data_IF_754473861091
#
_entry.id   IF_754473861091
#
_cell.length_a   1.000
_cell.length_b   1.000
_cell.length_c   1.000
_cell.angle_alpha   90.00
_cell.angle_beta   90.00
_cell.angle_gamma   90.00
#
_symmetry.space_group_name_H-M   'P 1'
#
loop_
_entity.id
_entity.type
_entity.pdbx_description
1 polymer ?
#
# COMPACT_ATOMS: atom_id res chain seq x y z
N UNK A 1 13.08 -0.79 15.02
CA UNK A 1 13.90 -0.09 14.00
C UNK A 1 13.83 1.51 14.84
N UNK A 2 15.26 2.08 14.89
CA UNK A 2 14.57 3.28 15.62
C UNK A 2 15.38 4.51 14.50
N UNK A 3 14.58 5.09 13.83
CA UNK A 3 14.29 5.23 12.70
C UNK A 3 15.23 6.99 12.52
N UNK A 4 16.04 7.14 13.92
CA UNK A 4 16.77 8.44 13.78
C UNK A 4 16.33 9.61 14.20
N UNK A 5 15.00 9.57 14.89
CA UNK A 5 14.20 10.89 14.85
C UNK A 5 15.12 11.48 16.65
N UNK A 6 15.37 12.18 16.17
CA UNK A 6 15.69 12.88 17.82
C UNK A 6 14.31 13.10 18.61
N UNK A 7 14.21 12.01 19.47
CA UNK A 7 12.81 12.06 20.16
C UNK A 7 12.58 13.52 20.71
N UNK A 8 13.99 14.59 21.26
CA UNK A 8 13.50 15.87 21.49
C UNK A 8 13.22 16.67 20.82
N UNK A 9 13.83 16.33 19.54
CA UNK A 9 13.08 17.49 18.69
C UNK A 9 12.21 17.56 18.21
N UNK A 10 11.62 16.16 18.59
CA UNK A 10 10.47 15.66 17.51
C UNK A 10 9.00 16.06 18.73
N UNK A 11 9.52 15.97 20.30
CA UNK A 11 8.43 16.46 21.50
C UNK A 11 8.26 17.92 21.01
N UNK A 12 9.79 18.56 20.89
CA UNK A 12 9.73 20.26 20.57
C UNK A 12 8.95 20.97 19.37
N UNK A 13 8.96 20.18 18.47
CA UNK A 13 8.52 20.52 17.57
C UNK A 13 6.56 20.33 17.68
N UNK A 14 6.00 19.40 18.24
CA UNK A 14 4.89 18.82 18.95
C UNK A 14 4.46 19.90 19.67
N UNK A 15 5.31 20.42 20.48
CA UNK A 15 5.22 21.55 21.67
C UNK A 15 4.99 22.67 20.87
N UNK A 16 6.09 23.51 20.02
CA UNK A 16 5.50 24.53 19.25
C UNK A 16 4.80 24.68 18.21
N UNK A 17 4.40 23.23 18.05
CA UNK A 17 3.21 23.33 17.02
C UNK A 17 1.44 23.74 17.82
N UNK A 18 1.20 23.28 18.82
CA UNK A 18 0.44 22.56 19.72
C UNK A 18 0.01 21.12 19.34
N UNK A 19 0.68 20.47 18.92
CA UNK A 19 0.14 19.37 18.25
C UNK A 19 0.30 17.97 18.52
N UNK A 20 -0.54 17.09 18.17
CA UNK A 20 0.18 15.75 18.02
C UNK A 20 0.61 15.14 17.07
N UNK A 21 1.99 14.17 17.23
CA UNK A 21 2.60 13.64 15.90
C UNK A 21 2.86 12.56 16.34
N UNK A 22 2.45 12.08 15.28
CA UNK A 22 2.73 9.81 15.16
C UNK A 22 3.06 9.69 13.67
N UNK A 23 4.32 9.62 13.44
CA UNK A 23 4.74 8.67 12.09
C UNK A 23 4.29 7.05 12.18
N UNK A 24 3.84 6.86 11.23
CA UNK A 24 3.67 5.75 10.72
C UNK A 24 3.70 5.07 9.45
N UNK A 25 4.60 4.06 9.18
CA UNK A 25 5.12 3.54 7.85
C UNK A 25 4.64 1.89 7.85
N UNK A 26 4.19 1.74 6.24
CA UNK A 26 3.73 -0.14 6.04
C UNK A 26 4.55 -0.39 4.98
N UNK A 27 5.52 -1.23 5.28
CA UNK A 27 5.60 -1.41 3.74
C UNK A 27 5.23 -1.70 2.85
N UNK A 28 4.96 -1.71 1.32
CA UNK A 28 3.76 -2.10 0.34
C UNK A 28 3.62 -3.31 0.22
N UNK A 29 4.48 -4.47 0.83
CA UNK A 29 4.16 -6.12 0.48
C UNK A 29 3.43 -6.33 2.13
N UNK A 30 4.13 -5.53 3.55
CA UNK A 30 3.65 -5.90 4.49
C UNK A 30 2.21 -6.25 5.29
N UNK A 31 2.19 -6.57 6.02
CA UNK A 31 0.56 -6.99 6.61
C UNK A 31 0.58 -5.69 7.74
N UNK A 32 1.79 -4.97 8.37
CA UNK A 32 1.67 -4.11 9.56
C UNK A 32 2.69 -3.23 9.21
N UNK A 33 1.86 -2.47 10.12
CA UNK A 33 2.39 -0.72 10.41
C UNK A 33 2.93 -0.80 11.32
N UNK A 34 4.48 0.04 11.08
CA UNK A 34 5.81 0.38 12.47
C UNK A 34 5.03 1.90 12.60
N UNK A 35 4.72 2.13 14.11
CA UNK A 35 4.40 2.92 14.60
C UNK A 35 5.65 3.32 15.27
N UNK A 36 5.84 4.73 15.17
CA UNK A 36 6.40 5.53 16.28
C UNK A 36 5.84 7.00 16.90
N UNK A 37 5.63 6.86 18.15
CA UNK A 37 4.90 8.03 18.56
C UNK A 37 6.18 9.09 19.61
N UNK A 38 6.06 9.97 18.38
CA UNK A 38 6.66 11.43 18.30
C UNK A 38 6.71 12.35 19.11
N UNK A 39 5.51 12.42 20.10
CA UNK A 39 4.87 13.20 21.07
C UNK A 39 4.40 11.90 21.80
N UNK A 40 5.04 11.87 22.79
CA UNK A 40 4.67 11.32 24.25
C UNK A 40 3.40 11.71 24.84
N UNK A 41 3.11 13.03 24.86
CA UNK A 41 1.55 13.56 25.11
C UNK A 41 0.67 12.80 24.49
N UNK A 42 0.97 12.21 23.12
CA UNK A 42 -0.11 11.18 22.78
C UNK A 42 -0.39 10.07 23.19
N UNK A 43 0.03 9.47 23.77
CA UNK A 43 0.47 8.22 24.30
C UNK A 43 -0.20 8.12 25.60
N UNK A 44 -0.46 9.85 26.62
CA UNK A 44 -1.29 10.01 27.73
C UNK A 44 -2.31 10.26 27.23
N UNK A 45 -2.79 11.06 26.28
CA UNK A 45 -3.98 12.28 26.19
C UNK A 45 -5.19 11.37 25.48
N UNK A 46 -4.63 10.53 24.72
CA UNK A 46 -5.17 10.73 23.45
C UNK A 46 -4.81 9.25 22.60
N UNK A 47 -4.62 8.17 23.74
CA UNK A 47 -4.46 6.80 23.39
C UNK A 47 -5.22 5.95 22.33
N UNK A 48 -6.37 6.15 22.63
CA UNK A 48 -7.54 5.15 22.47
C UNK A 48 -7.51 5.78 21.23
N UNK A 49 -8.10 6.86 20.70
CA UNK A 49 -8.18 7.44 20.06
C UNK A 49 -7.05 7.06 18.31
N UNK A 50 -5.82 7.03 18.74
CA UNK A 50 -4.56 7.08 18.52
C UNK A 50 -4.54 5.11 17.42
N UNK A 51 -5.20 4.29 18.86
CA UNK A 51 -4.92 3.22 18.33
C UNK A 51 -6.26 2.69 17.42
N UNK A 52 -6.82 3.62 17.09
CA UNK A 52 -8.33 3.28 15.86
C UNK A 52 -7.78 3.97 14.91
N UNK A 53 -6.91 5.32 14.86
CA UNK A 53 -6.27 5.91 13.70
C UNK A 53 -5.29 4.73 12.91
N UNK A 54 -5.05 3.56 14.11
CA UNK A 54 -3.26 2.96 13.63
C UNK A 54 -4.05 2.04 13.06
N UNK A 55 -5.46 1.38 13.39
CA UNK A 55 -6.18 -0.10 12.78
C UNK A 55 -6.64 0.31 11.54
N UNK A 56 -6.89 1.72 11.59
CA UNK A 56 -7.95 2.31 10.37
C UNK A 56 -6.57 2.31 9.21
N UNK A 57 -5.35 2.97 9.26
CA UNK A 57 -4.30 3.17 8.34
C UNK A 57 -4.00 1.99 8.16
N UNK A 58 -4.08 0.98 8.92
CA UNK A 58 -3.41 -0.55 8.54
C UNK A 58 -4.41 -1.68 7.61
N UNK A 59 -5.99 -1.43 8.12
CA UNK A 59 -6.89 -1.58 7.31
C UNK A 59 -6.70 -1.51 5.82
N UNK A 60 -6.91 -0.05 5.61
CA UNK A 60 -6.95 0.73 4.19
C UNK A 60 -5.68 0.96 3.75
N UNK A 61 -4.04 0.30 4.31
CA UNK A 61 -3.08 0.29 3.48
C UNK A 61 -3.43 -1.44 2.86
N UNK A 62 -3.73 -2.38 3.98
CA UNK A 62 -3.52 -3.94 3.20
C UNK A 62 -4.66 -3.53 2.11
N UNK A 63 -6.14 -2.55 2.03
CA UNK A 63 -6.63 -2.83 0.83
C UNK A 63 -6.85 -2.38 -0.14
N UNK A 64 -5.12 -0.80 -0.14
CA UNK A 64 -4.80 -0.84 -1.62
C UNK A 64 -3.87 -1.64 -1.83
N UNK A 65 -3.31 -2.40 -1.30
CA UNK A 65 -2.40 -3.87 -1.50
C UNK A 65 -3.16 -4.58 -2.44
N UNK A 66 -4.50 -5.27 -1.59
CA UNK A 66 -5.00 -5.99 -2.37
C UNK A 66 -5.90 -5.63 -3.62
N UNK A 67 -6.18 -4.00 -3.80
CA UNK A 67 -6.76 -3.78 -4.62
C UNK A 67 -5.82 -3.91 -6.34
N UNK A 68 -4.28 -3.48 -5.86
CA UNK A 68 -3.25 -3.21 -6.62
C UNK A 68 -3.49 -4.85 -7.36
N UNK A 69 -3.55 -6.14 -6.16
CA UNK A 69 -3.09 -7.32 -6.92
C UNK A 69 -4.20 -7.68 -7.76
N UNK A 70 -5.40 -6.72 -7.11
CA UNK A 70 -6.77 -7.71 -8.05
C UNK A 70 -6.40 -6.88 -9.78
N UNK A 71 -6.16 -5.92 -9.67
CA UNK A 71 -6.36 -5.15 -11.25
C UNK A 71 -4.85 -5.71 -11.59
N UNK A 72 -4.04 -5.69 -11.38
CA UNK A 72 -2.57 -6.68 -12.00
C UNK A 72 -3.20 -7.97 -12.43
N UNK A 73 -3.91 -9.01 -11.40
CA UNK A 73 -4.29 -10.31 -11.56
C UNK A 73 -5.65 -10.10 -12.88
N UNK A 74 -6.33 -9.12 -13.25
CA UNK A 74 -7.35 -8.62 -14.19
C UNK A 74 -6.83 -8.33 -15.78
N UNK A 75 -5.40 -7.40 -15.52
CA UNK A 75 -4.49 -7.20 -16.68
C UNK A 75 -3.94 -8.31 -17.21
N UNK A 76 -3.43 -9.00 -15.94
CA UNK A 76 -2.73 -10.59 -16.52
C UNK A 76 -3.70 -11.47 -17.22
N UNK A 77 -4.74 -11.35 -17.00
CA UNK A 77 -6.24 -12.44 -17.74
C UNK A 77 -6.43 -11.82 -18.86
N UNK A 78 -6.50 -10.48 -19.22
CA UNK A 78 -6.80 -9.94 -20.63
C UNK A 78 -6.05 -9.92 -21.38
N UNK A 79 -4.30 -9.71 -21.35
CA UNK A 79 -3.21 -10.00 -21.88
C UNK A 79 -3.02 -11.54 -22.11
N UNK A 80 -3.66 -12.43 -21.56
CA UNK A 80 -3.64 -13.89 -21.67
C UNK A 80 -4.79 -14.29 -22.75
N UNK A 81 -5.97 -13.61 -22.72
CA UNK A 81 -6.65 -13.68 -23.30
C UNK A 81 -6.59 -13.04 -24.76
N UNK A 82 -6.01 -12.03 -24.95
CA UNK A 82 -5.70 -11.36 -26.32
C UNK A 82 -4.52 -12.17 -26.92
N UNK A 83 -3.47 -12.84 -25.75
CA UNK A 83 -2.62 -13.27 -26.55
C UNK A 83 -2.93 -14.68 -27.65
N UNK A 84 -4.06 -15.26 -26.69
CA UNK A 84 -4.44 -16.52 -27.38
C UNK A 84 -5.47 -16.49 -28.97
N UNK A 85 -6.17 -15.32 -28.64
CA UNK A 85 -6.78 -14.57 -29.78
C UNK A 85 -5.99 -14.30 -30.91
N UNK A 86 -4.95 -13.65 -30.61
CA UNK A 86 -3.85 -13.97 -31.72
C UNK A 86 -2.91 -14.58 -32.22
N UNK A 87 -2.92 -15.80 -31.27
CA UNK A 87 -2.51 -17.13 -32.03
C UNK A 87 -3.40 -17.51 -32.36
N UNK A 88 -4.62 -17.52 -32.25
CA UNK A 88 -5.61 -17.99 -32.60
C UNK A 88 -5.97 -17.70 -34.72
N UNK A 89 -5.90 -16.04 -34.67
CA UNK A 89 -5.68 -15.50 -35.73
C UNK A 89 -4.59 -15.64 -36.26
N UNK A 90 -3.46 -15.63 -36.26
CA UNK A 90 -2.32 -16.57 -36.77
C UNK A 90 -2.18 -17.77 -37.46
N UNK A 91 -2.69 -18.86 -36.31
CA UNK A 91 -2.76 -19.78 -37.35
C UNK A 91 -4.15 -19.94 -38.16
N UNK A 92 -5.10 -19.39 -38.15
CA UNK A 92 -6.30 -18.94 -39.00
C UNK A 92 -5.62 -18.45 -40.68
N UNK A 93 -4.39 -17.37 -40.42
CA UNK A 93 -3.84 -16.32 -41.32
C UNK A 93 -3.12 -17.80 -42.48
N UNK A 94 -2.08 -18.10 -41.70
CA UNK A 94 -1.12 -18.99 -41.90
C UNK A 94 -2.07 -19.92 -43.06
N UNK A 95 -3.06 -20.89 -42.20
CA UNK A 95 -3.83 -21.90 -42.72
C UNK A 95 -4.46 -21.25 -44.22
N UNK A 96 -5.01 -20.38 -44.13
CA UNK A 96 -5.77 -19.38 -45.61
C UNK A 96 -4.73 -19.34 -46.32
N UNK A 97 -3.78 -18.70 -46.16
CA UNK A 97 -2.17 -19.05 -46.72
C UNK A 97 -1.64 -20.17 -47.88
N UNK A 98 -2.26 -21.04 -46.65
CA UNK A 98 -1.69 -22.60 -47.50
C UNK A 98 -2.40 -23.06 -48.66
N UNK A 99 -3.64 -22.56 -48.70
CA UNK A 99 -4.66 -23.12 -49.55
C UNK A 99 -4.95 -22.03 -50.74
N UNK A 100 -3.53 -21.21 -50.83
CA UNK A 100 -3.91 -20.32 -52.35
C UNK A 100 -2.87 -20.55 -53.22
#
# INVERSE_FOLDING_TARGET
MNFGFDEDECEWLAEECNAYIIFMLQQAVGSSATVHYTSPRLCREAKEDTLEIIQQYQTLMNNLVLAKRQEALALAKQLYEAQDEANEARTHAQAAEAQV
#
